data_IF_634555882582
#
_entry.id   IF_634555882582
#
_cell.length_a   1.000
_cell.length_b   1.000
_cell.length_c   1.000
_cell.angle_alpha   90.00
_cell.angle_beta   90.00
_cell.angle_gamma   90.00
#
_symmetry.space_group_name_H-M   'P 1'
#
loop_
_entity.id
_entity.type
_entity.pdbx_description
1 polymer ?
#
# COMPACT_ATOMS: atom_id res chain seq x y z
N UNK A 1 -31.51 -9.64 -10.49
CA UNK A 1 -30.52 -10.78 -10.64
C UNK A 1 -29.64 -10.77 -9.85
N UNK A 2 -29.34 -12.16 -9.21
CA UNK A 2 -28.21 -12.21 -8.34
C UNK A 2 -27.04 -12.61 -8.67
N UNK A 3 -26.26 -11.90 -8.04
CA UNK A 3 -24.67 -11.54 -8.12
C UNK A 3 -24.39 -12.91 -8.50
N UNK A 4 -23.88 -12.89 -9.48
CA UNK A 4 -22.86 -14.52 -9.34
C UNK A 4 -21.42 -14.34 -9.15
N UNK A 5 -21.17 -15.15 -7.85
CA UNK A 5 -20.01 -15.79 -6.88
C UNK A 5 -19.11 -16.33 -7.55
N UNK A 6 -18.51 -15.79 -8.28
CA UNK A 6 -17.09 -16.51 -9.02
C UNK A 6 -16.04 -17.17 -8.05
N UNK A 7 -15.75 -18.31 -8.00
CA UNK A 7 -14.58 -18.37 -7.04
C UNK A 7 -13.77 -18.98 -6.74
N UNK A 8 -12.75 -18.47 -6.05
CA UNK A 8 -11.25 -18.47 -6.31
C UNK A 8 -10.47 -19.50 -6.73
N UNK A 9 -9.82 -19.27 -7.53
CA UNK A 9 -8.70 -20.87 -8.11
C UNK A 9 -8.17 -21.15 -7.06
N UNK A 10 -7.95 -22.44 -6.95
CA UNK A 10 -7.02 -22.98 -5.90
C UNK A 10 -5.59 -22.46 -6.23
N UNK A 11 -4.55 -22.06 -7.12
CA UNK A 11 -3.57 -21.94 -7.32
C UNK A 11 -3.50 -20.58 -6.91
N UNK A 12 -4.50 -19.35 -6.92
CA UNK A 12 -4.91 -18.05 -6.48
C UNK A 12 -4.32 -18.05 -5.20
N UNK A 13 -5.47 -18.81 -4.61
CA UNK A 13 -5.69 -19.16 -3.12
C UNK A 13 -4.71 -19.46 -2.39
N UNK A 14 -4.16 -20.48 -3.07
CA UNK A 14 -2.34 -20.94 -2.29
C UNK A 14 -1.18 -19.98 -2.21
N UNK A 15 -1.49 -18.89 -3.42
CA UNK A 15 -0.34 -17.96 -3.55
C UNK A 15 -0.52 -16.38 -2.88
N UNK A 16 -1.73 -16.49 -1.97
CA UNK A 16 -2.79 -15.62 -1.58
C UNK A 16 -1.63 -14.91 -0.10
N UNK A 17 -1.18 -13.67 0.04
CA UNK A 17 -0.26 -13.31 1.33
C UNK A 17 -1.70 -13.31 2.68
N UNK A 18 -3.06 -13.10 2.34
CA UNK A 18 -4.14 -13.09 3.19
C UNK A 18 -5.00 -14.19 2.68
N UNK A 19 -5.28 -14.68 3.70
CA UNK A 19 -6.60 -15.64 3.53
C UNK A 19 -7.56 -15.67 4.02
N UNK A 20 -8.86 -15.76 3.83
CA UNK A 20 -10.17 -15.73 4.67
C UNK A 20 -9.93 -15.25 6.24
N UNK A 21 -9.38 -16.63 6.64
CA UNK A 21 -9.40 -16.06 8.33
C UNK A 21 -8.00 -15.61 9.10
N UNK A 22 -7.09 -14.78 8.03
CA UNK A 22 -6.06 -13.92 8.37
C UNK A 22 -6.83 -12.19 8.15
N UNK A 23 -7.70 -12.40 7.20
CA UNK A 23 -8.32 -11.15 7.03
C UNK A 23 -9.30 -11.13 7.81
N UNK A 24 -10.14 -11.71 8.61
CA UNK A 24 -10.99 -11.62 9.67
C UNK A 24 -10.14 -11.25 10.99
N UNK A 25 -9.09 -11.63 11.24
CA UNK A 25 -8.69 -11.74 12.32
C UNK A 25 -8.06 -10.34 12.55
N UNK A 26 -6.81 -9.65 11.10
CA UNK A 26 -6.22 -8.53 10.38
C UNK A 26 -7.82 -7.19 10.85
N UNK A 27 -8.89 -7.63 10.45
CA UNK A 27 -9.93 -6.89 10.31
C UNK A 27 -10.43 -6.33 11.55
N UNK A 28 -10.38 -7.51 12.46
CA UNK A 28 -10.89 -7.67 14.02
C UNK A 28 -9.55 -6.49 14.60
N UNK A 29 -8.65 -6.88 14.71
CA UNK A 29 -7.53 -6.14 15.13
C UNK A 29 -7.51 -4.78 14.45
N UNK A 30 -7.84 -4.16 13.91
CA UNK A 30 -7.96 -3.30 13.15
C UNK A 30 -9.37 -2.05 13.58
N UNK A 31 -10.10 -2.89 13.97
CA UNK A 31 -11.44 -2.30 14.70
C UNK A 31 -11.14 -1.82 16.43
N UNK A 32 -10.35 -3.07 16.87
CA UNK A 32 -10.30 -3.24 18.38
C UNK A 32 -9.40 -2.15 18.69
N UNK A 33 -8.38 -2.06 17.88
CA UNK A 33 -6.98 -1.46 18.44
C UNK A 33 -6.33 -0.83 16.75
N UNK A 34 -7.03 0.44 16.38
CA UNK A 34 -7.02 1.36 14.91
C UNK A 34 -5.22 1.85 15.28
N UNK A 35 -5.27 2.04 16.74
CA UNK A 35 -3.80 3.04 16.85
C UNK A 35 -2.76 1.44 16.99
N UNK A 36 -2.75 0.83 17.43
CA UNK A 36 -2.26 -0.01 17.63
C UNK A 36 -1.96 -0.85 16.15
N UNK A 37 -2.31 -1.52 15.60
CA UNK A 37 -2.77 -1.75 13.97
C UNK A 37 -2.17 -1.21 13.08
N UNK A 38 -2.69 0.40 12.94
CA UNK A 38 -1.70 1.03 11.92
C UNK A 38 -0.25 1.55 12.47
N UNK A 39 -0.46 1.56 13.62
CA UNK A 39 1.12 1.89 14.34
C UNK A 39 2.07 0.95 13.91
N UNK A 40 1.76 -0.70 13.59
CA UNK A 40 2.83 -1.67 13.55
C UNK A 40 2.97 -1.70 11.90
N UNK A 41 1.76 -1.65 11.16
CA UNK A 41 1.45 -1.53 9.19
C UNK A 41 2.06 -0.23 8.92
N UNK A 42 2.51 0.75 9.07
CA UNK A 42 3.11 2.39 9.26
C UNK A 42 4.75 1.82 9.13
N UNK A 43 4.99 0.90 9.98
CA UNK A 43 6.81 0.24 10.01
C UNK A 43 7.20 -0.28 8.29
N UNK A 44 5.61 -0.35 7.62
CA UNK A 44 6.49 -0.98 6.22
C UNK A 44 6.66 -0.19 5.24
N UNK A 45 6.68 1.29 5.53
CA UNK A 45 6.93 2.04 4.79
C UNK A 45 8.40 2.91 5.24
N UNK A 46 9.03 3.36 4.51
CA UNK A 46 10.82 4.03 4.60
C UNK A 46 10.29 5.33 5.12
N UNK A 47 10.59 5.95 6.76
CA UNK A 47 10.59 7.16 7.33
C UNK A 47 11.64 7.59 7.02
N UNK A 48 11.70 9.42 7.19
CA UNK A 48 12.86 10.00 6.76
C UNK A 48 12.38 10.62 8.56
N UNK A 49 11.93 10.68 9.12
CA UNK A 49 11.01 10.99 10.40
C UNK A 49 10.03 10.12 11.37
N UNK A 50 10.33 8.89 11.61
CA UNK A 50 9.52 7.67 12.29
C UNK A 50 8.55 8.58 12.77
N UNK A 51 7.28 8.31 12.75
CA UNK A 51 6.28 8.71 14.02
C UNK A 51 6.35 8.66 15.26
N UNK A 52 6.15 9.00 16.16
CA UNK A 52 5.86 8.47 17.63
C UNK A 52 4.09 7.91 17.92
N UNK A 53 4.24 6.94 18.45
CA UNK A 53 2.82 6.22 18.89
C UNK A 53 1.99 6.79 19.42
N UNK A 54 1.53 8.42 20.07
CA UNK A 54 0.79 8.86 20.03
C UNK A 54 0.30 9.76 18.63
N UNK A 55 0.73 9.56 17.49
CA UNK A 55 0.02 10.55 16.41
C UNK A 55 -0.04 9.07 15.43
N UNK A 56 -0.25 7.84 15.55
CA UNK A 56 -0.76 7.48 14.63
C UNK A 56 -1.64 7.19 14.31
N UNK A 57 -3.01 7.55 15.17
CA UNK A 57 -3.95 8.12 14.70
C UNK A 57 -4.82 9.24 16.14
N UNK A 58 -5.25 10.47 15.37
CA UNK A 58 -6.02 11.37 15.93
C UNK A 58 -7.00 11.95 15.31
N UNK A 59 -8.27 11.12 15.70
CA UNK A 59 -9.38 11.49 15.32
C UNK A 59 -10.50 11.51 16.02
N UNK A 60 -11.40 13.07 15.87
CA UNK A 60 -12.48 13.61 16.78
C UNK A 60 -13.64 13.97 15.55
N UNK A 61 -14.99 12.71 15.99
CA UNK A 61 -16.02 13.96 15.14
C UNK A 61 -16.56 14.57 16.16
N UNK A 62 -16.15 15.00 16.91
CA UNK A 62 -17.47 15.81 18.12
C UNK A 62 -17.13 17.26 17.85
N UNK A 63 -17.76 18.14 17.22
CA UNK A 63 -17.86 19.37 16.92
C UNK A 63 -16.98 19.30 15.78
N UNK A 64 -15.93 20.48 15.54
CA UNK A 64 -15.37 20.55 13.71
C UNK A 64 -14.46 18.97 13.92
N UNK A 65 -14.71 18.11 12.70
CA UNK A 65 -14.03 16.91 12.16
C UNK A 65 -12.48 17.20 12.09
N UNK A 66 -11.95 16.43 12.62
CA UNK A 66 -10.63 16.35 13.10
C UNK A 66 -9.71 14.87 12.64
N UNK A 67 -9.30 14.80 11.30
CA UNK A 67 -8.87 13.31 10.97
C UNK A 67 -7.30 13.21 10.80
N UNK A 68 -6.08 12.94 11.55
CA UNK A 68 -5.03 12.58 11.14
C UNK A 68 -4.49 11.54 11.50
N UNK A 69 -3.58 11.05 10.40
CA UNK A 69 -2.95 9.90 10.64
C UNK A 69 -1.75 10.16 10.39
N UNK A 70 -0.19 9.81 11.42
CA UNK A 70 1.08 9.50 11.06
C UNK A 70 1.20 11.36 11.54
N UNK A 71 0.95 12.11 12.23
CA UNK A 71 0.67 13.64 12.39
C UNK A 71 2.21 14.32 12.25
N UNK A 72 2.68 13.48 13.05
CA UNK A 72 4.09 13.99 12.99
C UNK A 72 5.81 12.88 12.42
N UNK A 73 5.14 11.99 11.41
CA UNK A 73 6.06 11.45 10.82
C UNK A 73 6.36 12.15 9.65
N UNK A 74 7.53 11.75 9.13
CA UNK A 74 7.93 12.34 7.31
C UNK A 74 8.52 11.42 6.50
N UNK A 75 7.62 11.67 5.79
CA UNK A 75 8.10 10.22 4.42
C UNK A 75 8.35 11.59 3.37
N UNK A 76 9.03 10.60 2.36
CA UNK A 76 8.73 11.35 0.66
C UNK A 76 8.31 10.08 0.12
N UNK A 77 7.17 9.77 -0.74
CA UNK A 77 5.70 8.67 -1.26
C UNK A 77 7.01 8.83 -2.66
N UNK A 78 7.38 9.28 -3.32
CA UNK A 78 8.56 8.90 -4.37
C UNK A 78 9.63 8.25 -3.94
N UNK A 79 10.39 8.54 -3.06
CA UNK A 79 11.33 7.54 -2.33
C UNK A 79 10.99 6.20 -1.62
N UNK A 80 9.14 6.24 -1.24
CA UNK A 80 8.94 4.46 -1.27
C UNK A 80 8.49 4.38 -2.16
N UNK A 81 8.03 4.63 -3.45
CA UNK A 81 7.66 4.17 -4.40
C UNK A 81 8.33 3.34 -5.52
N UNK A 82 9.50 4.49 -5.89
CA UNK A 82 10.70 4.25 -6.92
C UNK A 82 11.88 3.84 -6.16
N UNK A 83 12.46 5.33 -5.33
CA UNK A 83 13.90 4.78 -5.16
C UNK A 83 14.73 3.64 -3.99
N UNK A 84 13.89 3.23 -3.40
CA UNK A 84 13.88 2.25 -2.43
C UNK A 84 14.22 0.70 -3.52
N UNK A 85 13.72 0.60 -4.15
CA UNK A 85 13.06 -0.76 -5.45
C UNK A 85 14.36 -1.01 -6.22
N UNK A 86 15.45 0.27 -6.46
CA UNK A 86 16.17 0.24 -6.95
C UNK A 86 17.29 -0.68 -7.16
N UNK A 87 17.99 -0.67 -6.00
CA UNK A 87 18.65 -1.94 -5.54
C UNK A 87 18.50 -3.33 -5.67
N UNK A 88 17.29 -3.74 -5.77
CA UNK A 88 17.18 -5.18 -6.14
C UNK A 88 16.00 -4.99 -6.81
N UNK A 89 15.11 -4.38 -7.70
CA UNK A 89 14.07 -4.32 -8.80
C UNK A 89 14.70 -3.52 -10.13
N UNK A 90 15.96 -3.18 -10.09
CA UNK A 90 15.96 -1.80 -11.06
C UNK A 90 15.33 -2.38 -12.53
N UNK A 91 15.53 -3.13 -12.94
CA UNK A 91 15.21 -3.89 -14.34
C UNK A 91 14.24 -4.91 -13.93
N UNK A 92 13.18 -4.58 -12.91
CA UNK A 92 12.12 -4.93 -13.38
C UNK A 92 11.00 -4.09 -13.95
N UNK A 93 10.25 -4.44 -14.58
CA UNK A 93 8.49 -3.63 -15.02
C UNK A 93 8.20 -2.79 -14.01
N UNK A 94 7.99 -1.41 -13.92
CA UNK A 94 7.27 -1.04 -12.55
C UNK A 94 5.92 -0.54 -13.60
N UNK A 95 5.83 -0.51 -14.84
CA UNK A 95 4.73 0.48 -15.18
C UNK A 95 4.48 -0.56 -16.65
N UNK A 96 3.22 -0.82 -17.18
CA UNK A 96 2.94 -1.72 -17.79
C UNK A 96 1.78 -0.51 -18.41
N UNK A 97 1.79 0.11 -19.96
CA UNK A 97 1.58 0.94 -20.35
C UNK A 97 0.39 0.09 -21.76
N UNK A 98 -0.72 0.40 -22.22
CA UNK A 98 -1.61 -0.25 -22.69
C UNK A 98 -2.35 0.77 -23.19
N UNK A 99 -2.32 1.20 -24.92
CA UNK A 99 -3.05 2.15 -25.44
C UNK A 99 -4.34 1.49 -25.95
N UNK A 100 -5.39 2.15 -26.39
CA UNK A 100 -6.58 1.50 -27.00
C UNK A 100 -6.19 0.70 -28.31
N UNK A 101 -5.19 0.86 -28.95
CA UNK A 101 -4.82 -0.38 -29.93
C UNK A 101 -3.75 -1.50 -29.19
N UNK A 102 -4.19 -2.18 -28.79
CA UNK A 102 -3.53 -3.70 -27.69
C UNK A 102 -1.98 -3.43 -28.46
N UNK A 103 -1.41 -3.36 -30.02
CA UNK A 103 -0.37 -3.18 -30.46
C UNK A 103 0.49 -2.47 -30.06
N UNK A 104 0.64 -1.27 -29.42
CA UNK A 104 0.88 -0.23 -29.00
C UNK A 104 0.95 -0.57 -26.94
N UNK A 105 2.17 -1.12 -26.48
CA UNK A 105 1.98 -1.14 -25.08
C UNK A 105 3.47 -0.43 -24.69
N UNK A 106 3.48 0.02 -23.65
CA UNK A 106 4.72 0.31 -23.39
C UNK A 106 5.24 -0.15 -21.85
N UNK A 107 6.37 -1.32 -21.73
CA UNK A 107 6.71 -1.58 -20.29
C UNK A 107 7.96 -0.81 -19.84
N UNK A 108 8.15 0.21 -18.74
CA UNK A 108 8.82 1.10 -17.97
C UNK A 108 9.53 0.76 -17.00
N UNK A 109 10.79 0.23 -17.16
CA UNK A 109 11.48 -0.25 -15.68
C UNK A 109 11.52 0.80 -14.37
N UNK A 110 12.21 0.04 -12.84
CA UNK A 110 11.82 1.01 -12.15
C UNK A 110 13.03 1.82 -12.47
N UNK A 111 14.08 1.66 -13.22
CA UNK A 111 15.27 2.47 -13.92
C UNK A 111 14.86 3.45 -14.22
N UNK A 112 14.27 3.26 -15.39
CA UNK A 112 13.52 4.27 -16.02
C UNK A 112 12.75 5.01 -15.83
N UNK A 113 11.80 4.25 -14.93
CA UNK A 113 10.56 5.51 -14.21
C UNK A 113 11.70 6.30 -13.04
N UNK A 114 12.35 5.99 -12.40
CA UNK A 114 13.61 7.24 -11.86
C UNK A 114 14.44 8.18 -12.85
N UNK A 115 14.43 7.40 -13.86
CA UNK A 115 15.63 8.33 -14.68
C UNK A 115 14.40 9.80 -15.04
N UNK A 116 13.03 9.10 -15.27
CA UNK A 116 11.98 10.18 -16.04
C UNK A 116 11.38 10.90 -15.06
N UNK A 117 11.53 10.59 -13.56
CA UNK A 117 10.75 11.42 -12.65
C UNK A 117 11.98 12.54 -11.85
N UNK A 118 13.05 11.83 -11.89
CA UNK A 118 14.39 12.80 -11.33
C UNK A 118 15.01 13.50 -12.49
#
# INVERSE_FOLDING_TARGET
MADEVIAVSSDWAKRAYVDEAKYKAMYEASVKDPAGFWGEHGKRIDWIKPYSPGAVRDVDYTGDVRIRWYHDGVLNVSANCVDRHLAKRADQTAIIWEGDDPSKSKKITYRELHAEVC
#
